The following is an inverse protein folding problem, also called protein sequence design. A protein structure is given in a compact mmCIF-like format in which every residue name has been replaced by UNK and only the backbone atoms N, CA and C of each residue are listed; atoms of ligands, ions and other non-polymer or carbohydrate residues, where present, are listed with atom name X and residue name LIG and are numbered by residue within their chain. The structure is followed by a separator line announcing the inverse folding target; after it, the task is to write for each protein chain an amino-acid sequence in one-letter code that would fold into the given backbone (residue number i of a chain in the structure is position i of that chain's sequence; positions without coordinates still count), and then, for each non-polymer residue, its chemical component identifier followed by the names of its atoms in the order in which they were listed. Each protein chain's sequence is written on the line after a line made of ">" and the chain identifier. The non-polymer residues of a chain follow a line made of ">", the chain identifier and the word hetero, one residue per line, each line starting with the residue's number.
data_IF_753667583817
#
_entry.id   IF_753667583817
#
_cell.length_a   1.000
_cell.length_b   1.000
_cell.length_c   1.000
_cell.angle_alpha   90.00
_cell.angle_beta   90.00
_cell.angle_gamma   90.00
#
_symmetry.space_group_name_H-M   'P 1'
#
loop_
_entity.id
_entity.type
_entity.pdbx_description
1 polymer ?
#
# COMPACT_ATOMS: atom_id res chain seq x y z
N UNK A 1 -6.01 -0.17 6.47
CA UNK A 1 -6.06 -0.20 4.85
C UNK A 1 -7.78 -0.07 4.83
N UNK A 2 -7.78 0.49 3.43
CA UNK A 2 -8.93 0.23 3.03
C UNK A 2 -8.75 -0.37 1.48
N UNK A 3 -10.24 -0.76 0.75
CA UNK A 3 -10.50 -1.20 -0.07
C UNK A 3 -10.63 -0.41 -1.38
N UNK A 4 -10.43 -0.80 -2.57
CA UNK A 4 -10.82 0.52 -3.68
C UNK A 4 -12.88 1.01 -3.14
N UNK A 5 -13.66 0.61 -2.48
CA UNK A 5 -14.85 1.07 -2.57
C UNK A 5 -14.79 1.51 -1.11
N UNK A 6 -13.71 2.85 -0.86
CA UNK A 6 -13.71 3.36 0.33
C UNK A 6 -14.59 2.44 1.76
N UNK A 7 -13.96 1.04 1.95
CA UNK A 7 -13.87 0.69 2.99
C UNK A 7 -13.01 0.47 4.45
N UNK A 8 -12.73 0.63 5.25
CA UNK A 8 -11.52 0.21 5.96
C UNK A 8 -11.82 -1.59 6.34
N UNK A 9 -10.49 -2.13 5.64
CA UNK A 9 -10.10 -3.41 5.87
C UNK A 9 -9.73 -3.95 7.03
N UNK A 10 -8.34 -3.07 7.63
CA UNK A 10 -7.70 -3.25 8.44
C UNK A 10 -7.48 -1.63 9.30
N UNK A 11 -7.79 -2.12 10.99
CA UNK A 11 -7.34 -0.96 11.39
C UNK A 11 -7.00 -1.34 12.87
N UNK A 12 -5.94 -0.26 13.14
CA UNK A 12 -4.88 -0.84 14.09
C UNK A 12 -4.92 0.28 15.02
N UNK A 13 -5.03 0.73 16.22
CA UNK A 13 -5.52 2.27 17.24
C UNK A 13 -4.58 1.62 18.43
N UNK A 14 -4.12 2.68 18.65
CA UNK A 14 -3.04 2.95 20.02
C UNK A 14 -1.73 2.81 19.94
N UNK A 15 -1.23 3.14 18.98
CA UNK A 15 0.21 3.70 18.90
C UNK A 15 0.65 4.48 19.52
N UNK A 16 2.16 4.89 20.22
CA UNK A 16 2.86 5.66 20.46
C UNK A 16 2.86 7.11 19.61
N UNK A 17 2.16 7.95 20.23
CA UNK A 17 2.51 9.05 19.52
C UNK A 17 3.83 9.23 18.53
N UNK A 18 4.74 9.06 19.59
CA UNK A 18 6.54 9.59 19.22
C UNK A 18 7.03 8.66 18.16
N UNK A 19 6.16 7.68 17.73
CA UNK A 19 7.01 6.42 17.02
C UNK A 19 6.46 7.02 15.31
N UNK A 20 7.29 6.75 14.34
CA UNK A 20 7.47 7.09 13.29
C UNK A 20 6.48 5.93 12.92
N UNK A 21 5.51 6.19 11.02
CA UNK A 21 4.42 5.58 10.90
C UNK A 21 5.23 4.28 10.15
N UNK A 22 6.27 4.31 9.90
CA UNK A 22 6.92 3.13 9.56
C UNK A 22 7.18 1.87 10.79
N UNK A 23 7.95 2.89 12.19
CA UNK A 23 7.55 2.02 13.25
C UNK A 23 6.36 1.71 13.42
N UNK A 24 5.21 2.59 13.68
CA UNK A 24 3.90 1.86 14.19
C UNK A 24 3.75 0.80 13.37
N UNK A 25 3.92 0.68 11.65
CA UNK A 25 4.06 -0.79 10.84
C UNK A 25 4.85 -1.47 11.59
N UNK A 26 5.97 -1.63 11.37
CA UNK A 26 6.54 -2.73 12.05
C UNK A 26 6.11 -3.39 13.11
N UNK A 27 5.56 -2.56 14.48
CA UNK A 27 5.38 -3.11 15.16
C UNK A 27 3.88 -3.90 15.50
N UNK A 28 2.72 -3.54 13.84
CA UNK A 28 1.43 -3.84 14.06
C UNK A 28 1.03 -5.18 13.61
N UNK A 29 0.11 -5.90 13.60
CA UNK A 29 -0.06 -7.03 13.41
C UNK A 29 -0.38 -7.40 12.35
N UNK A 30 -0.16 -6.42 11.68
CA UNK A 30 -0.15 -6.28 9.85
C UNK A 30 1.17 -6.85 9.64
N UNK A 31 1.72 -6.51 10.08
CA UNK A 31 3.23 -6.24 9.67
C UNK A 31 3.69 -7.97 9.51
N UNK A 32 3.48 -8.52 10.81
CA UNK A 32 3.72 -10.12 10.87
C UNK A 32 2.63 -10.72 10.20
N UNK A 33 1.74 -10.68 10.09
CA UNK A 33 0.95 -10.79 8.72
C UNK A 33 1.06 -10.86 7.36
N UNK A 34 2.40 -10.04 7.31
CA UNK A 34 2.58 -10.21 6.14
C UNK A 34 3.86 -10.96 5.70
N UNK A 35 5.12 -10.36 6.81
CA UNK A 35 6.04 -11.14 6.21
C UNK A 35 5.70 -12.61 6.85
N UNK A 36 4.84 -13.22 7.51
CA UNK A 36 4.28 -14.50 7.40
C UNK A 36 3.68 -15.21 6.34
N UNK A 37 3.43 -14.29 5.40
CA UNK A 37 2.35 -14.31 4.24
C UNK A 37 1.03 -15.15 4.76
N UNK A 38 0.72 -14.87 6.04
CA UNK A 38 -0.94 -15.18 6.51
C UNK A 38 -1.91 -14.28 6.20
N UNK A 39 -1.96 -13.20 5.57
CA UNK A 39 -2.86 -12.26 5.42
C UNK A 39 -3.90 -12.78 4.08
N UNK A 40 -3.77 -14.02 3.68
CA UNK A 40 -4.76 -14.52 2.86
C UNK A 40 -4.70 -13.28 1.70
N UNK A 41 -3.98 -12.88 0.84
CA UNK A 41 -3.71 -12.15 0.16
C UNK A 41 -4.35 -12.90 -1.53
N UNK A 42 -5.32 -12.79 -2.03
CA UNK A 42 -5.41 -13.39 -3.12
C UNK A 42 -4.56 -13.44 -4.42
N UNK A 43 -4.71 -14.95 -5.03
CA UNK A 43 -4.22 -15.85 -6.41
C UNK A 43 -4.15 -14.37 -6.89
N UNK A 44 -2.78 -14.13 -8.04
CA UNK A 44 -2.73 -13.25 -8.92
C UNK A 44 -3.86 -13.06 -9.96
N UNK A 45 -4.31 -12.18 -10.64
CA UNK A 45 -5.56 -12.23 -11.14
C UNK A 45 -5.12 -11.34 -12.52
N UNK A 46 -5.72 -11.74 -14.10
CA UNK A 46 -5.84 -10.97 -14.94
C UNK A 46 -6.24 -9.43 -14.85
N UNK A 47 -5.64 -8.75 -14.95
CA UNK A 47 -5.59 -7.72 -14.99
C UNK A 47 -6.63 -6.80 -16.45
N UNK A 48 -8.05 -6.91 -16.77
CA UNK A 48 -9.07 -7.13 -17.86
C UNK A 48 -8.84 -8.30 -18.68
N UNK A 49 -9.92 -8.00 -19.54
CA UNK A 49 -9.73 -9.25 -20.97
C UNK A 49 -8.73 -9.05 -21.45
N UNK A 50 -7.87 -10.46 -21.11
CA UNK A 50 -6.57 -10.45 -22.33
C UNK A 50 -5.33 -10.19 -21.48
N UNK A 51 -5.82 -8.95 -20.44
CA UNK A 51 -4.61 -8.51 -19.88
C UNK A 51 -3.04 -9.55 -19.01
N UNK A 52 -2.65 -8.90 -18.70
CA UNK A 52 -1.25 -9.32 -18.06
C UNK A 52 -1.60 -9.82 -16.25
N UNK A 53 -1.28 -11.32 -16.26
CA UNK A 53 -1.88 -11.71 -14.58
C UNK A 53 -0.92 -11.14 -13.83
N UNK A 54 -1.62 -10.54 -12.96
CA UNK A 54 -0.40 -9.69 -11.74
C UNK A 54 -0.85 -9.78 -10.22
N UNK A 55 -0.09 -10.27 -9.47
CA UNK A 55 -0.16 -9.72 -8.30
C UNK A 55 -0.94 -9.02 -7.72
N UNK A 56 -1.83 -9.01 -6.43
CA UNK A 56 -2.69 -8.01 -4.94
C UNK A 56 -1.38 -7.31 -4.68
N UNK A 57 -1.24 -6.36 -4.07
CA UNK A 57 -0.61 -5.23 -3.52
C UNK A 57 -1.32 -4.34 -2.73
N UNK A 58 -0.22 -3.99 -1.51
CA UNK A 58 -0.84 -3.04 -0.40
C UNK A 58 -0.30 -2.04 -1.59
N UNK A 59 -0.94 -0.34 -1.70
CA UNK A 59 -0.24 0.84 -1.86
C UNK A 59 0.35 1.31 -1.16
N UNK A 60 1.47 1.90 -0.57
CA UNK A 60 1.95 2.19 0.55
C UNK A 60 3.13 3.71 0.15
N UNK A 61 3.18 4.05 1.11
CA UNK A 61 4.17 5.78 1.43
C UNK A 61 5.72 5.17 1.10
N UNK A 62 6.32 6.59 0.88
CA UNK A 62 7.51 5.64 0.87
C UNK A 62 8.60 5.15 2.08
N UNK A 63 7.95 5.60 3.08
CA UNK A 63 8.21 5.32 4.49
C UNK A 63 8.18 3.94 4.67
N UNK A 64 7.61 3.00 3.92
CA UNK A 64 7.30 1.60 3.84
C UNK A 64 8.42 1.08 2.94
N UNK A 65 9.03 -0.20 3.32
CA UNK A 65 9.60 -0.80 2.51
C UNK A 65 9.06 -1.49 1.19
N UNK A 66 9.72 -2.08 0.19
CA UNK A 66 8.61 -2.64 -0.87
C UNK A 66 9.10 -4.27 -0.53
N UNK A 67 8.05 -4.66 -0.57
CA UNK A 67 7.94 -6.46 -0.06
C UNK A 67 6.96 -7.24 -1.51
N UNK A 68 6.67 -8.58 -1.66
CA UNK A 68 6.18 -8.91 -2.53
C UNK A 68 4.60 -8.63 -2.81
N UNK A 69 3.88 -8.33 -1.36
CA UNK A 69 2.76 -8.01 -1.33
C UNK A 69 2.42 -5.95 -1.06
N UNK A 70 3.43 -5.34 -1.16
CA UNK A 70 3.47 -4.44 -1.07
C UNK A 70 4.14 -3.17 -2.08
N UNK A 71 3.43 -2.35 -2.14
CA UNK A 71 4.19 -1.28 -3.52
C UNK A 71 4.73 0.10 -3.15
N UNK A 72 5.73 0.88 -3.35
CA UNK A 72 5.91 2.01 -2.74
C UNK A 72 6.37 2.96 -3.88
N UNK A 73 6.27 4.45 -3.65
CA UNK A 73 6.74 4.97 -5.02
C UNK A 73 8.62 4.99 -4.91
N UNK A 74 9.00 5.34 -6.04
CA UNK A 74 10.25 5.41 -6.62
C UNK A 74 10.74 6.68 -5.47
N UNK A 75 11.97 6.80 -5.36
CA UNK A 75 12.90 7.93 -4.09
C UNK A 75 12.84 8.90 -5.05
N UNK A 76 11.80 10.18 -4.70
CA UNK A 76 12.28 11.57 -5.47
C UNK A 76 13.49 12.03 -4.64
N UNK A 77 14.45 11.78 -4.35
CA UNK A 77 15.71 11.82 -4.18
C UNK A 77 16.38 11.36 -5.33
N UNK A 78 16.20 10.35 -6.30
CA UNK A 78 17.04 10.10 -7.41
C UNK A 78 16.26 11.08 -8.57
N UNK A 79 17.51 11.05 -9.67
CA UNK A 79 16.80 11.11 -11.03
C UNK A 79 15.44 10.35 -11.40
N UNK A 80 14.45 11.40 -11.49
CA UNK A 80 13.12 10.44 -11.83
C UNK A 80 12.75 10.28 -13.66
N UNK A 81 13.17 9.36 -14.01
CA UNK A 81 12.76 8.66 -15.78
C UNK A 81 11.22 9.34 -15.73
N UNK A 82 10.82 9.65 -16.72
CA UNK A 82 9.28 9.98 -17.40
C UNK A 82 8.22 8.69 -16.97
N UNK A 83 8.70 7.28 -16.84
CA UNK A 83 7.98 5.97 -16.74
C UNK A 83 7.95 6.41 -15.27
N UNK A 84 9.30 6.41 -14.32
CA UNK A 84 9.02 6.35 -12.71
C UNK A 84 8.13 7.56 -12.34
N UNK A 85 8.06 8.64 -13.06
CA UNK A 85 7.12 9.80 -12.50
C UNK A 85 5.76 9.21 -12.79
N UNK A 86 5.50 8.33 -14.04
CA UNK A 86 3.92 8.47 -14.27
C UNK A 86 3.05 7.49 -13.21
N UNK A 87 4.60 6.42 -13.02
CA UNK A 87 4.34 5.14 -12.01
C UNK A 87 4.09 5.90 -10.51
N UNK A 88 4.57 6.93 -10.32
CA UNK A 88 4.50 7.29 -8.80
C UNK A 88 3.00 8.23 -8.68
N UNK A 89 2.96 9.07 -10.37
CA UNK A 89 1.89 9.76 -10.21
C UNK A 89 0.56 8.77 -9.73
N UNK A 90 0.66 7.44 -10.99
CA UNK A 90 -0.74 7.03 -10.83
C UNK A 90 -0.84 5.90 -9.26
N UNK A 91 0.73 5.10 -8.68
CA UNK A 91 0.52 5.34 -7.46
C UNK A 91 -0.12 6.29 -6.23
N UNK A 92 0.17 7.50 -6.50
CA UNK A 92 -0.59 8.46 -4.94
C UNK A 92 -2.03 8.55 -5.57
N UNK A 93 -2.32 8.46 -6.97
CA UNK A 93 -3.78 8.89 -7.09
C UNK A 93 -4.40 7.64 -6.91
N UNK A 94 -3.87 6.25 -6.50
CA UNK A 94 -4.27 5.18 -5.90
C UNK A 94 -4.46 5.42 -3.81
N UNK A 95 -3.60 5.80 -3.72
CA UNK A 95 -3.24 6.07 -2.20
C UNK A 95 -4.12 6.84 -1.82
N UNK A 96 -4.46 8.06 -2.36
CA UNK A 96 -6.03 9.27 -2.02
C UNK A 96 -7.16 8.62 -1.56
N UNK A 97 -7.51 7.00 -2.19
CA UNK A 97 -8.62 6.30 -1.83
C UNK A 97 -8.80 6.41 -0.18
N UNK A 98 -7.58 6.42 0.21
CA UNK A 98 -7.21 5.76 1.77
C UNK A 98 -7.90 7.52 3.07
N UNK A 99 -7.10 8.54 2.37
CA UNK A 99 -7.32 9.59 2.23
C UNK A 99 -8.90 10.16 2.54
N UNK A 100 -9.52 10.06 1.36
CA UNK A 100 -10.84 10.29 1.08
C UNK A 100 -12.24 9.11 2.08
N UNK A 101 -11.58 7.65 2.03
CA UNK A 101 -12.19 6.95 3.47
C UNK A 101 -12.18 7.96 4.68
N UNK A 102 -11.22 8.34 4.83
CA UNK A 102 -11.00 8.95 5.99
C UNK A 102 -11.92 10.66 6.08
N UNK A 103 -12.34 11.20 4.87
CA UNK A 103 -12.85 11.98 4.69
C UNK A 103 -14.50 11.84 4.49
N UNK A 104 -15.15 10.69 4.62
CA UNK A 104 -16.40 10.12 4.30
C UNK A 104 -17.14 9.65 5.65
N UNK A 105 -15.81 9.64 6.52
CA UNK A 105 -16.40 9.00 8.23
C UNK A 105 -16.98 10.67 8.71
#
# INVERSE_FOLDING_TARGET
>A
ICDAQYRFTFIDIGAEGRQSNGGVFRNSALYNLLEENSLQVPSPAAVGVNGPILPFVIVADEAFGLKNCMMRPYSRSQSLNERKKIFNYRLSRARRVIESTFGIL
#
